data_IF_536708833223
#
_entry.id   IF_536708833223
#
_cell.length_a   1.000
_cell.length_b   1.000
_cell.length_c   1.000
_cell.angle_alpha   90.00
_cell.angle_beta   90.00
_cell.angle_gamma   90.00
#
_symmetry.space_group_name_H-M   'P 1'
#
loop_
_entity.id
_entity.type
_entity.pdbx_description
1 polymer ?
#
# COMPACT_ATOMS: atom_id res chain seq x y z
N UNK A 1 13.81 9.87 -9.69
CA UNK A 1 13.60 9.31 -10.56
C UNK A 1 14.36 7.70 -11.16
N UNK A 2 13.96 6.64 -10.53
CA UNK A 2 15.06 5.57 -11.26
C UNK A 2 14.29 5.24 -12.33
N UNK A 3 15.40 5.02 -14.01
CA UNK A 3 14.84 4.75 -14.91
C UNK A 3 14.74 3.41 -15.10
N UNK A 4 13.39 2.69 -15.63
CA UNK A 4 12.67 1.23 -15.24
C UNK A 4 12.69 0.85 -16.30
N UNK A 5 13.29 -0.57 -16.71
CA UNK A 5 12.49 -1.00 -18.64
C UNK A 5 11.69 -2.76 -17.77
N UNK A 6 10.41 -2.36 -18.40
CA UNK A 6 9.43 -3.48 -18.59
C UNK A 6 9.39 -4.10 -20.00
N UNK A 7 9.21 -5.52 -20.32
CA UNK A 7 8.46 -5.91 -21.36
C UNK A 7 6.94 -5.73 -20.67
N UNK A 8 5.96 -5.81 -21.97
CA UNK A 8 4.45 -5.61 -21.62
C UNK A 8 4.28 -6.19 -22.75
N UNK A 9 3.31 -7.06 -23.01
CA UNK A 9 2.23 -8.02 -23.92
C UNK A 9 2.01 -6.70 -24.21
N UNK A 10 1.66 -7.35 -25.92
CA UNK A 10 0.89 -6.55 -26.60
C UNK A 10 -0.42 -6.18 -26.08
N UNK A 11 -1.37 -6.79 -25.82
CA UNK A 11 -2.56 -6.86 -25.84
C UNK A 11 -2.25 -5.59 -24.30
N UNK A 12 -1.40 -5.66 -23.53
CA UNK A 12 -1.46 -4.54 -22.36
C UNK A 12 -1.14 -3.59 -22.77
N UNK A 13 -0.31 -3.04 -23.74
CA UNK A 13 0.18 -1.72 -24.62
C UNK A 13 -0.87 -1.28 -25.08
N UNK A 14 -1.58 -2.02 -26.12
CA UNK A 14 -3.02 -1.63 -26.32
C UNK A 14 -3.72 -1.22 -25.83
N UNK A 15 -4.30 -1.87 -24.26
CA UNK A 15 -5.04 -1.68 -23.18
C UNK A 15 -4.28 -0.15 -22.80
N UNK A 16 -3.48 0.01 -22.39
CA UNK A 16 -2.29 1.22 -22.00
C UNK A 16 -2.81 2.22 -22.68
N UNK A 17 -2.60 2.22 -23.83
CA UNK A 17 -2.88 3.37 -24.94
C UNK A 17 -4.17 3.82 -24.97
N UNK A 18 -5.21 2.52 -24.86
CA UNK A 18 -6.98 3.26 -25.11
C UNK A 18 -7.37 3.89 -23.95
N UNK A 19 -6.51 3.63 -22.73
CA UNK A 19 -6.92 4.33 -21.48
C UNK A 19 -6.43 5.84 -21.39
N UNK A 20 -5.00 5.84 -21.62
CA UNK A 20 -4.27 7.24 -21.77
C UNK A 20 -5.02 7.89 -22.37
N UNK A 21 -5.47 7.63 -23.83
CA UNK A 21 -6.69 8.19 -24.59
C UNK A 21 -7.36 9.12 -23.83
N UNK A 22 -8.08 8.02 -23.32
CA UNK A 22 -9.25 8.30 -22.49
C UNK A 22 -9.00 9.17 -21.55
N UNK A 23 -8.77 9.10 -20.85
CA UNK A 23 -8.08 9.61 -19.58
C UNK A 23 -7.56 10.96 -19.97
N UNK A 24 -6.91 11.43 -21.06
CA UNK A 24 -6.41 12.31 -21.98
C UNK A 24 -5.14 12.80 -20.96
N UNK A 25 -4.75 11.65 -20.69
CA UNK A 25 -3.20 11.50 -20.04
C UNK A 25 -1.79 11.06 -21.13
N UNK A 26 -0.69 10.72 -20.48
CA UNK A 26 -0.06 10.01 -20.52
C UNK A 26 0.18 8.45 -20.08
N UNK A 27 0.99 7.33 -21.18
CA UNK A 27 0.32 5.95 -20.49
C UNK A 27 1.45 5.96 -19.80
N UNK A 28 2.96 6.45 -19.10
CA UNK A 28 3.39 6.56 -18.14
C UNK A 28 2.89 7.60 -16.97
N UNK A 29 1.87 8.12 -17.09
CA UNK A 29 0.92 8.42 -16.00
C UNK A 29 -0.31 7.30 -15.49
N UNK A 30 -0.89 6.55 -16.73
CA UNK A 30 -1.49 5.23 -16.38
C UNK A 30 -0.75 4.09 -15.74
N UNK A 31 0.42 3.95 -15.96
CA UNK A 31 1.26 2.64 -15.49
C UNK A 31 1.79 3.13 -13.83
N UNK A 32 1.99 4.35 -13.95
CA UNK A 32 2.56 5.02 -12.47
C UNK A 32 1.08 4.77 -11.71
N UNK A 33 -0.07 5.39 -12.10
CA UNK A 33 -1.04 5.75 -11.44
C UNK A 33 -1.32 4.00 -11.07
N UNK A 34 -1.51 2.97 -12.00
CA UNK A 34 -2.05 1.22 -12.04
C UNK A 34 -0.84 0.62 -11.04
N UNK A 35 -0.13 0.75 -10.78
CA UNK A 35 1.51 0.79 -9.74
C UNK A 35 0.89 1.25 -8.58
N UNK A 36 0.90 2.27 -8.54
CA UNK A 36 0.76 2.77 -7.49
C UNK A 36 -0.62 2.41 -6.64
N UNK A 37 -1.68 1.95 -7.22
CA UNK A 37 -3.05 1.72 -6.40
C UNK A 37 -2.73 0.23 -6.00
N UNK A 38 -1.94 -0.71 -7.41
CA UNK A 38 -1.50 -2.42 -6.64
C UNK A 38 -0.20 -2.35 -5.33
N UNK A 39 -0.02 -1.19 -5.19
CA UNK A 39 0.88 -1.23 -3.93
C UNK A 39 0.97 -0.93 -2.66
N UNK A 40 -0.43 0.27 -3.38
CA UNK A 40 -0.83 0.92 -1.51
C UNK A 40 -1.46 -0.13 -0.71
N UNK A 41 -0.62 -0.04 0.53
CA UNK A 41 -1.01 -1.11 1.13
C UNK A 41 -2.23 -0.40 1.93
N UNK A 42 -3.25 -0.86 2.64
CA UNK A 42 -3.97 0.01 3.66
C UNK A 42 -3.66 0.44 4.68
N UNK A 43 -3.29 1.86 5.02
CA UNK A 43 -3.13 2.12 6.12
C UNK A 43 -3.52 1.09 7.26
N UNK A 44 -2.85 1.15 8.38
CA UNK A 44 -3.72 0.47 9.83
C UNK A 44 -4.62 1.50 10.30
N UNK A 45 -5.46 0.73 10.45
CA UNK A 45 -6.61 1.76 11.27
C UNK A 45 -6.34 1.09 12.90
N UNK A 46 -5.80 2.01 13.36
CA UNK A 46 -5.68 2.13 14.79
C UNK A 46 -7.32 2.30 15.72
N UNK A 47 -7.17 1.76 16.86
CA UNK A 47 -8.21 2.31 17.59
C UNK A 47 -9.57 0.93 17.67
N UNK A 48 -8.88 -0.59 17.09
CA UNK A 48 -9.84 -1.32 16.82
C UNK A 48 -10.74 -2.25 18.40
N UNK A 49 -10.38 -1.90 19.22
CA UNK A 49 -10.43 -1.44 20.91
C UNK A 49 -10.59 -0.38 21.55
N UNK A 50 -11.85 0.36 21.53
CA UNK A 50 -11.65 1.29 22.86
C UNK A 50 -10.89 1.01 24.10
N UNK A 51 -9.79 2.30 24.30
CA UNK A 51 -9.17 2.05 25.49
C UNK A 51 -8.16 3.11 25.46
N UNK A 52 -8.29 3.98 26.31
CA UNK A 52 -6.84 4.73 27.08
C UNK A 52 -5.62 4.09 26.43
N UNK A 53 -4.86 4.55 25.50
CA UNK A 53 -3.26 3.89 25.17
C UNK A 53 -2.37 3.42 26.25
N UNK A 54 -2.68 4.41 27.51
CA UNK A 54 -1.56 4.06 28.47
C UNK A 54 -0.98 3.15 28.72
N UNK A 55 -2.01 1.79 28.70
CA UNK A 55 -1.35 0.47 28.77
C UNK A 55 0.05 0.14 28.17
N UNK A 56 -0.18 0.62 26.92
CA UNK A 56 1.33 0.79 25.88
C UNK A 56 2.37 1.31 27.10
N UNK A 57 2.17 1.91 27.76
CA UNK A 57 3.33 2.96 28.44
C UNK A 57 3.85 2.06 29.20
N UNK A 58 3.42 1.05 30.05
CA UNK A 58 3.32 0.13 31.11
C UNK A 58 3.27 -1.54 30.94
N UNK A 59 3.95 -1.65 29.60
CA UNK A 59 3.89 -2.86 29.29
C UNK A 59 4.88 -3.38 30.08
N UNK A 60 5.52 -3.78 30.37
CA UNK A 60 6.74 -4.15 30.99
C UNK A 60 6.01 -4.64 32.67
N UNK A 61 5.05 -3.65 33.09
CA UNK A 61 4.88 -3.90 34.71
C UNK A 61 3.38 -4.89 34.52
N UNK A 62 2.66 -5.11 33.19
CA UNK A 62 1.82 -5.79 33.13
C UNK A 62 2.10 -6.87 32.54
N UNK A 63 3.53 -7.47 32.52
CA UNK A 63 3.74 -8.54 31.42
C UNK A 63 4.50 -9.26 32.50
N UNK A 64 4.68 -8.42 33.68
CA UNK A 64 5.49 -9.77 34.67
C UNK A 64 4.87 -10.24 35.10
N UNK A 65 5.28 -12.08 35.10
CA UNK A 65 5.24 -13.24 35.82
C UNK A 65 4.05 -13.83 34.38
N UNK A 66 4.22 -13.29 33.16
CA UNK A 66 3.78 -13.66 31.97
C UNK A 66 4.57 -14.43 31.44
N UNK A 67 4.14 -16.09 31.51
CA UNK A 67 4.79 -17.54 30.97
C UNK A 67 5.61 -18.38 31.96
N UNK A 68 6.08 -17.61 33.17
CA UNK A 68 6.23 -18.46 34.54
C UNK A 68 5.20 -19.49 34.43
N UNK A 69 5.35 -20.74 34.93
CA UNK A 69 5.16 -22.30 35.31
C UNK A 69 4.39 -22.18 36.75
#
# INVERSE_FOLDING_TARGET
MNKTTVYLPEELKQGVERLARQRSCSEAEVIRRAIEDAIARPKPRAGIIPGDSAWAERVDDYLEGFGDR
#
